data_IF_062463030648
#
_entry.id   IF_062463030648
#
_cell.length_a   1.000
_cell.length_b   1.000
_cell.length_c   1.000
_cell.angle_alpha   90.00
_cell.angle_beta   90.00
_cell.angle_gamma   90.00
#
_symmetry.space_group_name_H-M   'P 1'
#
loop_
_entity.id
_entity.type
_entity.pdbx_description
1 polymer ?
#
# COMPACT_ATOMS: atom_id res chain seq x y z
N UNK A 1 5.26 3.01 5.32
CA UNK A 1 5.18 0.95 5.62
C UNK A 1 6.22 0.07 5.26
N UNK A 2 6.33 0.22 3.50
CA UNK A 2 7.28 -0.64 2.72
C UNK A 2 8.64 0.02 2.45
N UNK A 3 8.79 1.10 2.11
CA UNK A 3 10.31 2.09 2.40
C UNK A 3 11.04 1.85 4.05
N UNK A 4 10.05 1.79 4.82
CA UNK A 4 10.94 1.21 6.20
C UNK A 4 11.17 -0.20 6.26
N UNK A 5 10.58 -1.33 5.79
CA UNK A 5 11.49 -1.96 5.31
C UNK A 5 12.36 -2.63 4.52
N UNK A 6 12.41 -1.78 3.75
CA UNK A 6 13.94 -1.25 2.51
C UNK A 6 14.77 -0.45 3.21
N UNK A 7 14.76 0.19 4.35
CA UNK A 7 15.57 0.66 5.00
C UNK A 7 16.25 -0.12 6.10
N UNK A 8 15.59 -1.09 6.40
CA UNK A 8 16.01 -1.83 7.41
C UNK A 8 16.90 -3.09 6.76
N UNK A 9 16.54 -3.29 5.62
CA UNK A 9 17.39 -4.37 4.93
C UNK A 9 18.68 -3.84 3.88
N UNK A 10 18.77 -2.60 4.49
CA UNK A 10 19.53 -2.09 3.76
C UNK A 10 19.49 -1.51 1.88
N UNK A 11 18.50 -1.66 1.49
CA UNK A 11 18.31 -1.92 0.10
C UNK A 11 18.70 -0.11 -0.32
N UNK A 12 19.00 -0.25 -1.20
CA UNK A 12 19.52 0.83 -1.59
C UNK A 12 18.35 1.41 -2.34
N UNK A 13 18.51 3.48 -2.11
CA UNK A 13 16.65 4.15 -3.11
C UNK A 13 16.48 3.60 -4.26
N UNK A 14 15.62 4.07 -4.00
CA UNK A 14 14.71 3.88 -5.38
C UNK A 14 13.46 4.93 -5.87
N UNK A 15 12.28 4.50 -6.80
CA UNK A 15 11.38 5.21 -7.00
C UNK A 15 10.39 4.52 -6.03
N UNK A 16 9.20 5.08 -6.65
CA UNK A 16 7.86 4.15 -5.91
C UNK A 16 7.52 3.05 -6.52
N UNK A 17 7.97 3.33 -7.73
CA UNK A 17 7.49 1.51 -8.32
C UNK A 17 8.80 0.71 -7.73
N UNK A 18 9.82 0.29 -7.75
CA UNK A 18 11.06 -0.32 -7.26
C UNK A 18 10.59 -0.26 -5.83
N UNK A 19 9.83 0.43 -4.94
CA UNK A 19 9.83 -0.27 -3.07
C UNK A 19 8.95 -1.09 -3.51
N UNK A 20 7.42 -0.96 -4.59
CA UNK A 20 6.16 -1.82 -4.33
C UNK A 20 6.61 -2.85 -5.42
N UNK A 21 7.80 -3.39 -6.52
CA UNK A 21 8.49 -4.42 -6.81
C UNK A 21 8.98 -5.17 -5.96
N UNK A 22 9.46 -4.53 -5.20
CA UNK A 22 10.42 -5.21 -4.21
C UNK A 22 9.26 -5.81 -3.05
N UNK A 23 8.36 -5.02 -2.70
CA UNK A 23 7.24 -5.39 -2.20
C UNK A 23 6.70 -6.75 -2.26
N UNK A 24 6.48 -6.96 -3.77
CA UNK A 24 5.37 -7.77 -4.11
C UNK A 24 6.68 -8.76 -4.23
N UNK A 25 7.99 -8.94 -4.73
CA UNK A 25 8.86 -10.02 -4.64
C UNK A 25 9.20 -10.50 -3.47
N UNK A 26 8.83 -9.67 -2.15
CA UNK A 26 8.75 -10.00 -0.48
C UNK A 26 7.33 -11.05 -0.03
N UNK A 27 6.33 -11.24 -1.26
CA UNK A 27 4.74 -11.53 -1.18
C UNK A 27 4.59 -10.75 -0.07
N UNK A 28 4.41 -9.33 0.05
CA UNK A 28 4.03 -8.18 1.05
C UNK A 28 2.74 -7.73 0.53
N UNK A 29 2.17 -7.92 -0.62
CA UNK A 29 1.31 -7.09 -1.57
C UNK A 29 1.10 -8.67 -2.51
N UNK A 30 -0.61 -8.48 -2.75
CA UNK A 30 -0.90 -9.13 -3.91
C UNK A 30 -0.40 -9.15 -5.49
N UNK A 31 -0.52 -7.84 -5.76
CA UNK A 31 0.21 -7.27 -7.25
C UNK A 31 0.61 -5.85 -7.36
N UNK A 32 1.34 -5.06 -7.67
CA UNK A 32 1.85 -4.17 -7.74
C UNK A 32 0.73 -3.41 -8.21
N UNK A 33 0.00 -4.17 -9.47
CA UNK A 33 -1.46 -3.04 -9.58
C UNK A 33 -2.59 -2.78 -8.55
N UNK A 34 -2.30 -3.61 -7.79
CA UNK A 34 -3.66 -3.32 -6.22
C UNK A 34 -3.22 -1.82 -5.44
N UNK A 35 -1.77 -1.49 -5.58
CA UNK A 35 -1.04 -0.62 -4.89
C UNK A 35 -1.47 0.94 -5.61
N UNK A 36 -1.33 0.40 -7.30
CA UNK A 36 -1.89 1.53 -7.85
C UNK A 36 -3.36 2.29 -7.89
N UNK A 37 -4.20 1.41 -8.02
CA UNK A 37 -5.79 1.44 -7.66
C UNK A 37 -5.81 2.00 -6.66
N UNK A 38 -4.97 1.54 -5.58
CA UNK A 38 -5.33 2.21 -4.24
C UNK A 38 -4.47 3.74 -4.05
N UNK A 39 -3.64 4.33 -4.47
CA UNK A 39 -3.20 5.40 -5.04
C UNK A 39 -3.86 6.09 -5.95
N UNK A 40 -4.59 5.80 -7.03
CA UNK A 40 -5.60 6.67 -7.82
C UNK A 40 -6.58 6.66 -6.68
N UNK A 41 -7.53 6.00 -6.47
CA UNK A 41 -8.48 6.15 -5.35
C UNK A 41 -8.38 7.20 -4.18
N UNK A 42 -7.02 7.16 -3.67
CA UNK A 42 -6.38 8.31 -2.69
C UNK A 42 -6.67 9.49 -3.52
N UNK A 43 -5.73 9.56 -4.33
CA UNK A 43 -5.51 10.78 -5.20
C UNK A 43 -6.77 11.53 -5.98
N UNK A 44 -7.92 10.67 -6.32
CA UNK A 44 -9.48 11.08 -6.27
C UNK A 44 -9.87 11.43 -5.24
N UNK A 45 -9.88 11.06 -3.68
CA UNK A 45 -10.12 11.73 -2.73
C UNK A 45 -9.61 12.97 -2.42
N UNK A 46 -8.45 12.91 -2.58
CA UNK A 46 -7.63 14.12 -2.38
C UNK A 46 -7.75 15.43 -3.08
N UNK A 47 -8.27 15.20 -4.61
CA UNK A 47 -9.04 16.01 -6.06
C UNK A 47 -10.08 16.50 -5.56
N UNK A 48 -10.78 15.66 -5.18
CA UNK A 48 -12.20 15.87 -5.10
C UNK A 48 -12.87 15.88 -3.59
N UNK A 49 -12.74 16.94 -3.23
CA UNK A 49 -13.25 17.90 -2.05
C UNK A 49 -15.20 17.73 -2.68
N UNK A 50 -15.69 16.78 -3.30
CA UNK A 50 -16.52 17.26 -4.26
C UNK A 50 -18.20 16.14 -3.46
N UNK A 51 -18.68 17.48 -3.14
CA UNK A 51 -20.40 17.52 -2.68
C UNK A 51 -21.37 15.80 -3.35
N UNK A 52 -20.74 15.90 -4.37
CA UNK A 52 -21.77 15.16 -5.41
C UNK A 52 -21.36 13.48 -5.80
N UNK A 53 -19.80 13.39 -5.12
CA UNK A 53 -19.46 11.81 -5.72
C UNK A 53 -19.19 10.68 -4.39
N UNK A 54 -19.41 11.23 -2.97
CA UNK A 54 -18.46 10.89 -1.93
C UNK A 54 -19.72 9.39 -1.87
N UNK A 55 -20.85 9.06 -2.52
CA UNK A 55 -21.36 7.93 -1.96
C UNK A 55 -20.43 7.01 -2.67
N UNK A 56 -20.20 7.21 -3.94
CA UNK A 56 -19.51 5.98 -4.91
C UNK A 56 -18.35 5.80 -4.19
N UNK A 57 -17.61 7.09 -4.24
CA UNK A 57 -16.39 6.93 -3.31
C UNK A 57 -16.00 5.76 -2.12
N UNK A 58 -16.97 6.48 -1.44
CA UNK A 58 -16.92 5.43 -0.19
C UNK A 58 -17.23 3.90 -0.17
N UNK A 59 -17.98 3.61 -1.68
CA UNK A 59 -18.30 2.31 -1.88
C UNK A 59 -17.14 1.46 -1.69
N UNK A 60 -15.86 2.07 -2.71
CA UNK A 60 -14.73 1.68 -3.57
C UNK A 60 -13.42 1.58 -2.41
N UNK A 61 -13.88 2.89 -1.19
CA UNK A 61 -12.99 3.00 -0.27
C UNK A 61 -13.25 1.67 0.79
N UNK A 62 -14.59 1.03 0.80
CA UNK A 62 -14.39 0.17 1.95
C UNK A 62 -14.13 -1.47 1.12
N UNK A 63 -14.14 -1.23 -0.18
CA UNK A 63 -13.13 -2.73 -0.77
C UNK A 63 -12.22 -2.67 -0.76
N UNK A 64 -11.15 -1.69 -0.41
CA UNK A 64 -9.89 -1.63 -0.34
C UNK A 64 -9.22 -2.54 1.34
N UNK A 65 -9.90 -1.53 2.33
CA UNK A 65 -9.76 -1.62 3.41
C UNK A 65 -9.65 -2.89 4.11
N UNK A 66 -10.35 -4.01 4.02
CA UNK A 66 -9.67 -5.40 4.11
C UNK A 66 -8.28 -5.76 3.85
N UNK A 67 -8.12 -5.42 2.73
CA UNK A 67 -7.11 -5.75 1.86
C UNK A 67 -5.72 -4.81 2.09
N UNK A 68 -6.34 -3.68 2.27
CA UNK A 68 -4.45 -2.92 3.14
C UNK A 68 -4.09 -3.22 5.04
N UNK A 69 -5.71 -3.99 5.52
CA UNK A 69 -5.19 -3.90 6.88
C UNK A 69 -4.56 -5.81 6.61
N UNK A 70 -4.47 -6.31 6.00
CA UNK A 70 -4.10 -7.88 5.19
C UNK A 70 -2.88 -7.20 4.85
N UNK A 71 -2.17 -6.46 3.94
CA UNK A 71 -1.09 -5.94 3.72
C UNK A 71 -0.01 -5.56 5.10
N UNK A 72 -0.94 -4.63 5.98
CA UNK A 72 0.02 -3.89 6.72
C UNK A 72 0.00 -5.15 7.93
N UNK A 73 -0.71 -6.68 8.26
CA UNK A 73 -0.07 -7.82 8.89
C UNK A 73 0.89 -8.78 8.47
N UNK A 74 0.47 -8.81 6.83
CA UNK A 74 2.34 -8.98 6.75
C UNK A 74 3.37 -8.27 6.36
N UNK A 75 3.20 -7.26 6.60
CA UNK A 75 4.59 -6.29 6.71
C UNK A 75 4.80 -6.05 7.95
N UNK A 76 3.76 -6.33 8.99
CA UNK A 76 4.18 -6.47 10.34
C UNK A 76 5.03 -7.64 10.81
N UNK A 77 4.51 -8.97 10.12
CA UNK A 77 4.58 -10.45 9.93
C UNK A 77 5.93 -10.51 9.86
N UNK A 78 6.47 -9.76 8.38
CA UNK A 78 7.62 -9.77 7.85
C UNK A 78 8.75 -9.33 8.64
N UNK A 79 7.88 -7.96 9.19
CA UNK A 79 9.59 -6.67 10.01
C UNK A 79 9.98 -7.82 11.38
N UNK A 80 8.65 -8.61 12.07
CA UNK A 80 9.32 -9.56 13.38
C UNK A 80 10.60 -10.31 13.29
N UNK A 81 11.24 -10.30 12.01
CA UNK A 81 12.43 -10.93 11.68
C UNK A 81 13.68 -10.43 11.85
N UNK A 82 13.24 -8.78 12.27
CA UNK A 82 14.40 -7.75 12.47
C UNK A 82 14.54 -7.55 13.91
N UNK A 83 13.60 -7.97 14.77
CA UNK A 83 13.24 -7.80 16.20
C UNK A 83 13.51 -8.64 16.90
N UNK A 84 14.73 -9.08 17.27
CA UNK A 84 15.27 -9.91 18.63
C UNK A 84 15.02 -8.87 19.84
#
# INVERSE_FOLDING_TARGET
MYRSLDAVELAQGGTIIDVINRADKRELIDTPQMIRAMKELRDDIAHEYVSDRLQLLNEHVFDFVPTILSYIDRANHYAKQYIN
#
